data_IF_929899044040
#
_entry.id   IF_929899044040
#
_cell.length_a   1.000
_cell.length_b   1.000
_cell.length_c   1.000
_cell.angle_alpha   90.00
_cell.angle_beta   90.00
_cell.angle_gamma   90.00
#
_symmetry.space_group_name_H-M   'P 1'
#
loop_
_entity.id
_entity.type
_entity.pdbx_description
1 polymer ?
#
# COMPACT_ATOMS: atom_id res chain seq x y z
N UNK A 1 -39.28 9.70 14.13
CA UNK A 1 -38.93 8.19 14.25
C UNK A 1 -37.23 8.41 14.36
N UNK A 2 -37.02 7.79 15.38
CA UNK A 2 -35.61 7.98 15.41
C UNK A 2 -35.53 6.12 16.19
N UNK A 3 -34.91 5.12 15.28
CA UNK A 3 -34.47 4.05 15.06
C UNK A 3 -32.74 3.67 16.25
N UNK A 4 -33.06 3.31 17.22
CA UNK A 4 -31.55 2.88 17.83
C UNK A 4 -31.23 1.11 17.96
N UNK A 5 -30.45 0.62 17.35
CA UNK A 5 -30.38 -0.62 17.30
C UNK A 5 -29.18 -1.21 18.17
N UNK A 6 -28.77 -1.55 19.13
CA UNK A 6 -28.02 -2.08 20.08
C UNK A 6 -27.71 -3.70 20.13
N UNK A 7 -26.40 -3.90 19.70
CA UNK A 7 -26.15 -5.12 19.41
C UNK A 7 -25.31 -5.54 21.10
N UNK A 8 -25.93 -6.64 21.35
CA UNK A 8 -25.28 -7.31 22.70
C UNK A 8 -24.47 -8.55 22.19
N UNK A 9 -23.20 -8.60 22.80
CA UNK A 9 -22.29 -10.09 23.11
C UNK A 9 -21.35 -10.16 24.50
N UNK A 10 -21.96 -11.56 25.37
CA UNK A 10 -21.35 -11.76 26.00
C UNK A 10 -20.12 -13.13 25.86
N UNK A 11 -19.60 -13.21 26.49
CA UNK A 11 -18.12 -13.30 26.39
C UNK A 11 -18.03 -15.34 26.23
N UNK A 12 -17.06 -15.99 26.13
CA UNK A 12 -16.47 -17.42 26.22
C UNK A 12 -14.94 -17.36 26.83
N UNK A 13 -14.71 -17.85 27.86
CA UNK A 13 -13.52 -17.79 28.62
C UNK A 13 -12.38 -18.55 27.86
N UNK A 14 -10.80 -18.13 27.87
CA UNK A 14 -9.98 -19.33 27.93
C UNK A 14 -8.23 -19.15 28.87
N UNK A 15 -8.53 -20.42 29.71
CA UNK A 15 -7.93 -20.65 30.58
C UNK A 15 -6.04 -20.45 30.06
N UNK A 16 -5.32 -20.57 31.52
CA UNK A 16 -4.17 -20.00 31.67
C UNK A 16 -2.68 -20.72 31.29
N UNK A 17 -1.91 -20.52 30.60
CA UNK A 17 -0.47 -20.93 31.23
C UNK A 17 0.57 -20.04 30.55
N UNK A 18 1.08 -19.18 31.09
CA UNK A 18 2.43 -19.04 31.66
C UNK A 18 4.20 -20.26 31.44
N UNK A 19 5.18 -19.94 31.19
CA UNK A 19 5.51 -18.44 31.20
C UNK A 19 7.27 -18.77 30.72
N UNK A 20 7.76 -17.92 30.90
CA UNK A 20 9.55 -18.09 30.88
C UNK A 20 10.71 -18.10 29.46
N UNK A 21 11.12 -17.03 29.27
CA UNK A 21 12.20 -16.60 29.75
C UNK A 21 13.19 -16.73 29.60
N UNK A 22 14.35 -16.49 28.82
CA UNK A 22 15.69 -15.88 29.18
C UNK A 22 16.59 -15.66 28.16
N UNK A 23 17.05 -14.63 27.26
CA UNK A 23 18.23 -13.30 27.06
C UNK A 23 19.28 -14.39 27.14
N UNK A 24 20.25 -14.23 26.30
CA UNK A 24 20.76 -12.23 26.70
C UNK A 24 21.95 -12.32 25.37
N UNK A 25 22.41 -11.55 24.90
CA UNK A 25 23.92 -10.98 24.35
C UNK A 25 24.35 -11.59 22.98
N UNK A 26 24.69 -10.62 22.31
CA UNK A 26 25.89 -9.68 21.69
C UNK A 26 26.70 -10.42 21.64
N UNK A 27 27.81 -9.83 20.51
CA UNK A 27 27.86 -8.69 20.01
C UNK A 27 28.56 -9.00 18.70
N UNK A 28 29.15 -8.06 17.71
CA UNK A 28 30.27 -7.59 17.16
C UNK A 28 30.86 -8.51 16.23
N UNK A 29 31.44 -8.30 15.10
CA UNK A 29 31.94 -7.14 13.95
C UNK A 29 32.75 -7.82 13.12
N UNK A 30 32.67 -7.17 12.03
CA UNK A 30 33.63 -6.85 10.74
C UNK A 30 33.89 -7.98 10.18
N UNK A 31 34.42 -7.40 8.53
CA UNK A 31 35.03 -7.11 7.63
C UNK A 31 34.50 -7.12 6.56
N UNK A 32 34.01 -6.32 5.31
CA UNK A 32 34.87 -6.30 4.28
C UNK A 32 35.02 -7.39 3.01
N UNK A 33 34.64 -7.52 1.77
CA UNK A 33 35.51 -7.50 0.62
C UNK A 33 34.66 -7.91 -0.59
N UNK A 34 34.19 -7.17 -0.98
CA UNK A 34 34.43 -6.59 -2.54
C UNK A 34 34.63 -7.55 -3.71
N UNK A 35 33.88 -7.49 -4.77
CA UNK A 35 33.54 -7.45 -6.30
C UNK A 35 32.39 -7.60 -7.19
N UNK A 36 32.73 -6.57 -7.71
CA UNK A 36 31.43 -6.40 -8.73
C UNK A 36 31.27 -6.86 -9.74
N UNK A 37 30.44 -7.35 -10.51
CA UNK A 37 30.45 -7.29 -11.88
C UNK A 37 28.60 -7.11 -12.44
N UNK A 38 29.02 -6.14 -13.05
CA UNK A 38 27.83 -5.23 -13.53
C UNK A 38 27.32 -5.97 -14.86
N UNK A 39 26.08 -6.20 -15.05
CA UNK A 39 25.66 -6.89 -16.32
C UNK A 39 24.55 -5.83 -16.44
N UNK A 40 24.76 -4.80 -17.35
CA UNK A 40 23.90 -4.07 -18.26
C UNK A 40 23.10 -4.77 -18.97
N UNK A 41 21.66 -3.94 -18.52
CA UNK A 41 20.23 -4.52 -19.62
C UNK A 41 19.92 -3.27 -20.55
N UNK A 42 19.91 -3.28 -21.91
CA UNK A 42 19.75 -2.04 -22.32
C UNK A 42 18.08 -1.77 -22.39
N UNK A 43 17.49 -0.66 -22.34
CA UNK A 43 15.90 0.05 -22.58
C UNK A 43 15.26 -0.63 -23.83
N UNK A 44 14.19 -1.02 -23.31
CA UNK A 44 13.29 -1.08 -24.86
C UNK A 44 12.48 -0.26 -24.58
N UNK A 45 12.82 0.65 -25.69
CA UNK A 45 11.85 1.85 -25.80
C UNK A 45 11.31 1.25 -26.84
N UNK A 46 9.96 1.03 -26.65
CA UNK A 46 8.53 0.50 -27.30
C UNK A 46 7.90 1.75 -27.60
N UNK A 47 8.24 2.48 -28.42
CA UNK A 47 7.42 3.94 -29.29
C UNK A 47 5.76 3.27 -29.01
N UNK A 48 5.74 3.88 -27.90
CA UNK A 48 3.97 3.89 -28.23
C UNK A 48 3.59 4.94 -29.06
N UNK A 49 2.80 4.74 -30.02
CA UNK A 49 2.22 5.92 -30.82
C UNK A 49 0.91 6.18 -30.32
N UNK A 50 0.88 7.46 -29.90
CA UNK A 50 0.16 8.33 -28.61
C UNK A 50 -1.44 8.06 -29.81
N UNK A 51 -2.55 7.19 -29.63
CA UNK A 51 -3.63 8.23 -30.52
C UNK A 51 -3.93 9.33 -29.68
N UNK A 52 -3.96 10.31 -30.35
CA UNK A 52 -4.59 11.61 -29.64
C UNK A 52 -6.18 11.20 -29.60
N UNK A 53 -6.83 11.19 -28.59
CA UNK A 53 -7.71 11.73 -28.63
C UNK A 53 -8.32 13.16 -28.81
N UNK A 54 -8.65 13.31 -29.81
CA UNK A 54 -9.45 14.89 -30.49
C UNK A 54 -10.77 15.24 -29.73
N UNK A 55 -11.08 14.03 -28.93
CA UNK A 55 -12.91 14.31 -28.60
C UNK A 55 -12.78 15.64 -27.34
N UNK A 56 -13.58 16.07 -27.44
CA UNK A 56 -13.96 17.11 -26.08
C UNK A 56 -15.59 16.44 -25.54
N UNK A 57 -15.48 16.58 -24.22
CA UNK A 57 -15.96 16.00 -23.19
C UNK A 57 -16.88 17.17 -23.03
N UNK A 58 -18.33 17.26 -22.67
CA UNK A 58 -19.11 18.04 -22.10
C UNK A 58 -19.32 17.60 -20.66
N UNK A 59 -18.62 18.02 -19.74
CA UNK A 59 -18.78 17.53 -18.03
C UNK A 59 -19.14 18.84 -17.42
N UNK A 60 -20.33 18.64 -16.14
CA UNK A 60 -20.40 19.29 -15.20
C UNK A 60 -19.00 19.61 -14.05
N UNK A 61 -18.87 20.69 -13.53
CA UNK A 61 -18.03 20.88 -12.94
C UNK A 61 -18.40 21.72 -11.65
N UNK A 62 -17.98 21.99 -10.45
CA UNK A 62 -18.23 22.63 -9.21
C UNK A 62 -16.78 24.10 -8.98
N UNK A 63 -17.50 25.25 -9.32
CA UNK A 63 -16.52 26.51 -8.61
C UNK A 63 -16.64 25.83 -7.09
N UNK A 64 -15.32 26.90 -6.66
CA UNK A 64 -15.01 27.06 -4.92
C UNK A 64 -16.53 27.51 -4.68
N UNK A 65 -17.26 28.69 -5.23
CA UNK A 65 -18.53 28.76 -4.53
C UNK A 65 -19.85 27.94 -4.58
N UNK A 66 -19.71 26.62 -4.62
CA UNK A 66 -20.69 25.60 -5.57
C UNK A 66 -21.48 25.98 -6.16
N UNK A 67 -21.41 26.85 -7.49
CA UNK A 67 -21.97 26.58 -8.60
C UNK A 67 -21.28 25.70 -9.23
N UNK A 68 -22.45 25.24 -10.05
CA UNK A 68 -22.26 24.25 -11.49
C UNK A 68 -22.04 24.80 -12.76
N UNK A 69 -21.44 24.56 -13.58
CA UNK A 69 -20.85 24.94 -14.98
C UNK A 69 -20.92 23.94 -15.72
N UNK A 70 -21.04 23.66 -17.15
CA UNK A 70 -20.56 22.99 -18.04
C UNK A 70 -19.76 23.49 -18.70
N UNK A 71 -18.69 22.75 -18.89
CA UNK A 71 -17.02 22.44 -19.48
C UNK A 71 -17.15 21.81 -21.03
N UNK A 72 -16.57 22.37 -21.62
CA UNK A 72 -15.91 21.15 -22.48
C UNK A 72 -14.40 21.23 -22.91
N UNK A 73 -14.04 20.12 -22.28
CA UNK A 73 -12.58 19.89 -21.66
C UNK A 73 -12.34 18.86 -22.61
N UNK A 74 -10.59 18.79 -22.93
CA UNK A 74 -10.07 17.32 -23.38
C UNK A 74 -9.15 16.56 -22.02
N UNK A 75 -9.36 15.58 -22.19
CA UNK A 75 -8.26 14.90 -21.00
C UNK A 75 -6.85 15.44 -21.24
N UNK A 76 -6.01 15.74 -22.21
CA UNK A 76 -4.78 16.17 -21.97
C UNK A 76 -4.74 17.92 -21.62
N UNK A 77 -6.34 18.62 -21.16
CA UNK A 77 -5.83 19.74 -20.91
C UNK A 77 -6.92 19.52 -19.14
N UNK A 78 -7.38 18.37 -18.96
CA UNK A 78 -7.46 18.42 -17.81
C UNK A 78 -6.86 19.45 -16.50
N UNK A 79 -5.84 18.81 -16.73
CA UNK A 79 -4.20 19.43 -15.27
C UNK A 79 -4.34 21.22 -15.43
N UNK A 80 -4.64 21.39 -16.64
CA UNK A 80 -4.61 23.07 -16.62
C UNK A 80 -6.60 24.01 -16.45
N UNK A 81 -7.35 23.34 -16.03
CA UNK A 81 -8.08 23.76 -15.41
C UNK A 81 -8.40 24.46 -14.21
N UNK A 82 -8.65 26.14 -14.25
CA UNK A 82 -9.00 26.69 -12.83
C UNK A 82 -8.83 26.00 -11.93
N UNK A 83 -7.83 26.25 -10.70
CA UNK A 83 -7.45 25.74 -9.62
C UNK A 83 -8.71 25.43 -9.15
N UNK A 84 -9.78 26.19 -9.06
CA UNK A 84 -10.97 26.41 -8.44
C UNK A 84 -12.21 25.17 -8.96
N UNK A 85 -12.17 24.95 -9.82
CA UNK A 85 -12.69 23.83 -11.09
C UNK A 85 -12.81 22.38 -10.33
N UNK A 86 -13.82 21.69 -9.87
CA UNK A 86 -13.65 20.57 -9.64
C UNK A 86 -14.82 20.01 -10.67
N UNK A 87 -14.15 18.95 -11.18
CA UNK A 87 -15.22 18.33 -12.51
C UNK A 87 -16.11 17.14 -11.55
N UNK A 88 -17.33 17.16 -12.12
CA UNK A 88 -18.43 16.32 -11.54
C UNK A 88 -18.21 14.89 -11.84
N UNK A 89 -18.11 13.90 -11.12
CA UNK A 89 -18.41 12.48 -11.62
C UNK A 89 -19.52 12.01 -10.72
N UNK A 90 -20.48 11.46 -11.25
CA UNK A 90 -21.79 10.77 -11.43
C UNK A 90 -21.75 9.28 -11.16
N UNK A 91 -21.76 8.79 -9.87
CA UNK A 91 -21.82 7.43 -9.63
C UNK A 91 -23.03 7.31 -9.22
N UNK A 92 -23.43 5.75 -9.89
CA UNK A 92 -24.64 5.13 -9.49
C UNK A 92 -24.96 4.33 -7.75
N UNK A 93 -25.81 3.27 -8.28
CA UNK A 93 -25.76 2.78 -6.96
C UNK A 93 -24.85 1.84 -6.48
N UNK A 94 -24.20 1.44 -7.22
CA UNK A 94 -22.98 0.13 -6.98
C UNK A 94 -21.59 0.97 -7.41
N UNK A 95 -21.64 2.26 -7.00
CA UNK A 95 -20.55 3.13 -6.97
C UNK A 95 -19.60 3.28 -8.27
N UNK A 96 -20.57 2.94 -9.43
CA UNK A 96 -19.49 3.05 -10.78
C UNK A 96 -20.39 3.98 -11.54
N UNK A 97 -19.07 5.00 -12.18
CA UNK A 97 -19.02 5.96 -12.35
C UNK A 97 -19.74 6.04 -13.66
N UNK A 98 -21.06 6.91 -14.35
CA UNK A 98 -21.58 7.10 -15.65
C UNK A 98 -21.58 8.49 -15.97
N UNK A 99 -21.35 8.67 -17.52
CA UNK A 99 -21.88 9.75 -18.34
C UNK A 99 -20.74 9.76 -18.69
N UNK A 100 -20.43 11.26 -19.49
CA UNK A 100 -19.70 11.88 -20.31
C UNK A 100 -17.92 12.31 -19.65
N UNK A 101 -18.26 12.16 -18.21
CA UNK A 101 -17.55 12.65 -17.35
C UNK A 101 -16.55 11.17 -16.59
N UNK A 102 -17.15 10.16 -16.46
CA UNK A 102 -16.75 8.33 -16.31
C UNK A 102 -15.62 8.69 -17.79
N UNK A 103 -15.75 8.83 -18.82
CA UNK A 103 -15.26 8.41 -20.21
C UNK A 103 -13.75 9.50 -19.79
N UNK A 104 -13.89 10.43 -19.70
CA UNK A 104 -13.04 11.88 -19.29
C UNK A 104 -12.05 11.43 -18.26
N UNK A 105 -12.66 10.60 -17.06
CA UNK A 105 -11.79 10.94 -16.00
C UNK A 105 -11.03 9.24 -16.35
N UNK A 106 -11.51 8.15 -16.65
CA UNK A 106 -10.65 6.91 -17.36
C UNK A 106 -9.72 6.99 -18.24
N UNK A 107 -9.73 8.05 -19.52
CA UNK A 107 -9.15 8.53 -20.11
C UNK A 107 -7.88 9.70 -19.10
N UNK A 108 -7.92 10.28 -18.37
CA UNK A 108 -7.09 10.89 -17.59
C UNK A 108 -6.46 9.84 -16.58
N UNK A 109 -6.95 8.81 -15.99
CA UNK A 109 -6.11 7.97 -15.51
C UNK A 109 -5.45 7.29 -16.12
N UNK A 110 -5.49 6.87 -17.47
CA UNK A 110 -5.04 6.71 -18.41
C UNK A 110 -3.54 7.19 -18.91
N UNK A 111 -3.42 8.70 -18.80
CA UNK A 111 -2.53 9.80 -18.72
C UNK A 111 -1.29 9.54 -17.13
N UNK A 112 -2.19 9.83 -16.26
CA UNK A 112 -1.38 9.53 -14.84
C UNK A 112 -0.85 8.04 -15.36
N UNK A 113 -1.24 7.26 -15.21
CA UNK A 113 -0.74 5.91 -15.45
C UNK A 113 0.47 5.81 -16.17
N UNK A 114 1.21 6.62 -17.09
CA UNK A 114 1.93 7.10 -18.15
C UNK A 114 3.13 7.63 -17.29
N UNK A 115 2.53 8.96 -16.42
CA UNK A 115 3.38 9.94 -16.10
C UNK A 115 2.95 10.12 -14.73
N UNK A 116 3.58 9.38 -13.77
CA UNK A 116 2.98 9.59 -12.44
C UNK A 116 3.40 10.80 -11.78
N UNK A 117 4.15 11.66 -12.50
CA UNK A 117 5.18 12.32 -12.14
C UNK A 117 4.18 14.16 -12.12
N UNK A 118 2.77 13.96 -12.77
CA UNK A 118 1.71 14.22 -12.45
C UNK A 118 0.85 14.49 -11.03
N UNK A 119 1.21 13.54 -10.30
CA UNK A 119 0.72 13.20 -9.16
C UNK A 119 1.45 14.26 -7.84
N UNK A 120 1.24 14.68 -6.40
CA UNK A 120 2.29 15.31 -5.77
C UNK A 120 2.87 13.76 -4.96
N UNK A 121 2.86 12.70 -5.31
CA UNK A 121 3.09 11.20 -4.94
C UNK A 121 4.36 10.52 -5.76
N UNK A 122 4.37 11.00 -6.78
CA UNK A 122 5.90 11.01 -7.75
C UNK A 122 7.43 10.47 -6.71
N UNK A 123 7.08 9.71 -5.84
CA UNK A 123 8.21 9.28 -5.33
C UNK A 123 8.79 8.10 -5.78
N UNK A 124 9.80 7.88 -6.37
CA UNK A 124 10.06 6.06 -7.07
C UNK A 124 10.63 5.49 -6.25
N UNK A 125 10.88 5.72 -4.66
CA UNK A 125 10.44 4.59 -3.67
C UNK A 125 10.04 5.21 -2.31
N UNK A 126 9.44 4.23 -1.74
CA UNK A 126 9.04 4.70 -0.32
C UNK A 126 9.86 5.63 0.57
N UNK A 127 10.92 5.62 0.52
CA UNK A 127 12.01 5.68 1.76
C UNK A 127 12.30 7.54 0.55
N UNK A 128 11.97 7.76 0.00
CA UNK A 128 12.19 9.44 -0.49
C UNK A 128 10.94 10.53 -0.59
N UNK A 129 9.52 9.22 -0.41
CA UNK A 129 8.90 10.12 1.00
C UNK A 129 9.24 10.61 2.20
N UNK A 130 9.53 11.72 2.33
CA UNK A 130 9.86 12.51 3.62
C UNK A 130 9.66 11.63 4.72
N UNK A 131 10.63 11.36 5.81
CA UNK A 131 10.34 10.78 7.17
C UNK A 131 9.45 11.26 7.57
N UNK A 132 9.51 13.04 7.68
CA UNK A 132 9.41 14.47 8.21
C UNK A 132 7.42 14.24 8.33
N UNK A 133 7.56 13.73 7.04
CA UNK A 133 6.08 13.83 6.71
C UNK A 133 5.00 12.75 7.77
N UNK A 134 5.21 11.68 8.39
CA UNK A 134 4.40 10.78 8.97
C UNK A 134 5.00 10.36 10.82
N UNK A 135 6.72 10.15 10.91
CA UNK A 135 7.14 9.76 11.31
C UNK A 135 7.44 11.01 12.55
N UNK A 136 7.86 11.90 12.25
CA UNK A 136 7.59 12.79 13.21
C UNK A 136 6.65 14.04 13.70
N UNK A 137 5.90 13.71 12.93
CA UNK A 137 3.96 14.24 13.02
C UNK A 137 3.71 13.26 14.40
N UNK A 138 3.24 12.09 14.03
CA UNK A 138 2.62 11.05 15.36
C UNK A 138 3.76 10.02 15.96
N UNK A 139 4.74 10.32 16.24
CA UNK A 139 5.87 9.90 17.13
C UNK A 139 6.29 10.44 18.53
N UNK A 140 5.82 11.64 18.43
CA UNK A 140 6.24 12.27 19.94
C UNK A 140 5.02 12.08 20.53
N UNK A 141 4.85 11.64 21.40
CA UNK A 141 3.40 10.87 22.01
C UNK A 141 2.71 12.49 23.34
N UNK A 142 3.55 13.42 22.96
CA UNK A 142 3.59 14.62 24.03
C UNK A 142 2.58 15.85 23.17
N UNK A 143 2.96 15.66 21.43
CA UNK A 143 2.01 15.91 20.61
C UNK A 143 0.37 16.14 20.77
N UNK A 144 -0.35 17.23 20.95
CA UNK A 144 -1.95 17.10 20.82
C UNK A 144 -2.27 16.91 19.68
N UNK A 145 -3.57 16.25 19.53
CA UNK A 145 -4.22 16.51 18.15
C UNK A 145 -4.48 17.32 17.67
N UNK A 146 -4.61 18.84 18.32
CA UNK A 146 -4.68 20.14 17.90
C UNK A 146 -3.24 20.72 16.99
N UNK A 147 -2.14 20.66 17.92
CA UNK A 147 -0.88 20.62 17.71
C UNK A 147 -0.74 19.88 15.96
N UNK A 148 -0.87 18.76 16.07
CA UNK A 148 -0.78 17.99 14.61
C UNK A 148 -1.83 18.77 13.52
N UNK A 149 -2.64 18.80 14.11
CA UNK A 149 -3.77 19.64 12.76
C UNK A 149 -3.49 20.72 12.46
N UNK A 150 -2.83 21.51 13.51
CA UNK A 150 -2.04 23.06 12.50
C UNK A 150 -0.86 22.89 11.92
N UNK A 151 0.00 21.87 12.58
CA UNK A 151 1.12 21.25 11.43
C UNK A 151 1.16 20.33 10.06
N UNK A 152 0.32 21.28 9.62
CA UNK A 152 -0.11 20.80 7.76
C UNK A 152 1.15 20.97 7.07
N UNK A 153 1.57 20.20 7.11
CA UNK A 153 2.96 19.51 5.87
C UNK A 153 2.24 20.69 4.55
N UNK A 154 3.70 21.04 4.05
CA UNK A 154 3.66 22.31 2.55
C UNK A 154 3.20 21.10 1.52
N UNK A 155 1.95 21.47 1.00
CA UNK A 155 1.75 21.09 -0.40
C UNK A 155 0.63 19.58 -0.10
N UNK A 156 0.13 19.93 1.14
CA UNK A 156 -1.31 19.16 1.36
C UNK A 156 -2.09 19.79 1.57
N UNK A 157 -3.24 19.62 1.09
CA UNK A 157 -4.57 20.53 1.63
C UNK A 157 -5.05 20.34 2.85
N UNK A 158 -5.32 21.51 3.77
CA UNK A 158 -5.55 21.47 5.03
C UNK A 158 -6.91 20.36 5.68
N UNK A 159 -8.15 20.39 4.45
CA UNK A 159 -9.19 19.56 4.48
C UNK A 159 -8.54 18.26 4.35
N UNK A 160 -7.96 17.94 3.45
CA UNK A 160 -7.23 16.48 3.53
C UNK A 160 -6.36 15.86 4.40
N UNK A 161 -5.40 16.97 5.02
CA UNK A 161 -4.81 16.88 6.31
C UNK A 161 -5.56 16.69 7.18
N UNK A 162 -6.70 17.55 7.90
CA UNK A 162 -7.47 17.03 8.54
C UNK A 162 -8.38 15.95 8.74
N UNK A 163 -8.71 15.55 7.60
CA UNK A 163 -9.35 14.12 7.68
C UNK A 163 -8.34 12.92 7.87
N UNK A 164 -6.96 13.32 7.40
CA UNK A 164 -6.36 12.25 7.65
C UNK A 164 -5.82 11.83 9.25
N UNK A 165 -5.62 13.28 10.15
CA UNK A 165 -5.51 13.00 10.89
C UNK A 165 -6.53 12.93 12.25
N UNK A 166 -7.66 13.12 11.72
CA UNK A 166 -8.91 12.33 12.25
C UNK A 166 -9.19 10.84 12.28
N UNK A 167 -8.56 10.41 11.17
CA UNK A 167 -9.04 9.31 11.16
C UNK A 167 -7.88 8.36 11.52
N UNK A 168 -6.82 8.45 12.09
CA UNK A 168 -5.58 8.09 13.01
C UNK A 168 -6.25 8.12 14.31
N UNK A 169 -6.69 9.16 14.46
CA UNK A 169 -7.38 9.32 15.95
C UNK A 169 -8.51 8.71 16.33
N UNK A 170 -9.27 8.28 15.39
CA UNK A 170 -10.51 7.21 15.46
C UNK A 170 -9.79 5.98 16.30
N UNK A 171 -11.13 6.15 17.67
CA UNK A 171 -10.12 4.21 18.84
C UNK A 171 -10.15 3.19 17.72
N UNK A 172 -11.25 3.26 16.75
CA UNK A 172 -11.39 2.29 16.01
C UNK A 172 -10.04 1.91 14.61
N UNK A 173 -9.20 3.04 14.67
CA UNK A 173 -7.99 2.71 14.10
C UNK A 173 -7.15 2.69 14.72
N UNK A 174 -7.18 2.92 16.13
CA UNK A 174 -6.13 2.97 16.92
C UNK A 174 -5.93 1.69 17.60
N UNK A 175 -7.22 0.86 17.71
CA UNK A 175 -7.49 -0.51 18.13
C UNK A 175 -6.81 -1.33 17.03
N UNK A 176 -7.02 -1.13 16.03
CA UNK A 176 -6.65 -2.07 14.61
C UNK A 176 -5.24 -1.80 14.79
N UNK A 177 -4.60 -0.63 14.91
CA UNK A 177 -3.17 -0.27 14.92
C UNK A 177 -2.51 -1.26 15.38
N UNK A 178 -3.12 -1.52 16.83
CA UNK A 178 -2.46 -2.21 18.05
C UNK A 178 -2.23 -3.06 18.00
N UNK A 179 -3.57 -3.92 17.29
CA UNK A 179 -3.74 -5.24 17.51
C UNK A 179 -2.91 -5.82 16.02
N UNK A 180 -2.59 -4.86 15.08
CA UNK A 180 -1.65 -5.10 14.02
C UNK A 180 -0.23 -5.34 14.18
N UNK A 181 0.09 -4.36 15.69
CA UNK A 181 1.88 -4.58 16.06
C UNK A 181 1.90 -6.01 16.70
N UNK A 182 0.77 -5.99 18.03
CA UNK A 182 0.76 -7.58 18.44
C UNK A 182 0.26 -9.11 17.48
N UNK A 183 -0.55 -8.79 16.42
CA UNK A 183 0.09 -9.47 15.66
C UNK A 183 1.49 -9.64 14.62
N UNK A 184 2.03 -8.89 14.63
CA UNK A 184 3.27 -9.11 14.08
C UNK A 184 4.01 -9.42 14.67
N UNK A 185 4.20 -9.09 16.30
CA UNK A 185 5.44 -10.03 17.43
C UNK A 185 5.07 -11.45 17.41
N UNK A 186 3.50 -12.10 16.91
CA UNK A 186 3.25 -12.97 16.72
C UNK A 186 3.48 -14.25 15.57
N UNK A 187 4.38 -13.10 14.69
CA UNK A 187 4.99 -13.68 13.80
C UNK A 187 6.00 -14.33 13.80
N UNK A 188 6.80 -15.68 14.45
CA UNK A 188 7.70 -16.30 14.37
C UNK A 188 8.57 -16.38 13.37
N UNK A 189 7.74 -17.35 12.30
CA UNK A 189 7.99 -17.75 11.26
C UNK A 189 7.68 -16.89 9.68
N UNK A 190 8.18 -15.80 9.62
CA UNK A 190 7.97 -15.33 7.92
C UNK A 190 8.55 -15.30 6.93
N UNK A 191 7.51 -15.68 6.23
CA UNK A 191 7.97 -16.15 5.13
C UNK A 191 8.88 -15.26 3.46
N UNK A 192 9.38 -15.42 2.51
CA UNK A 192 9.97 -14.91 1.87
C UNK A 192 9.75 -15.17 0.45
N UNK A 193 8.63 -15.07 0.44
CA UNK A 193 7.72 -15.42 -0.73
C UNK A 193 7.62 -13.76 -1.62
N UNK A 194 7.57 -12.69 -0.78
CA UNK A 194 7.30 -11.47 -1.03
C UNK A 194 5.87 -11.23 -1.55
N UNK A 195 5.47 -10.17 -2.65
CA UNK A 195 4.54 -9.79 -3.30
C UNK A 195 4.24 -10.86 -4.59
N UNK A 196 4.81 -12.02 -4.59
CA UNK A 196 4.68 -13.34 -5.89
C UNK A 196 3.74 -14.37 -5.10
N UNK A 197 2.37 -14.31 -5.58
CA UNK A 197 1.45 -15.15 -5.70
C UNK A 197 1.90 -16.86 -5.90
N UNK A 198 1.30 -17.27 -4.77
CA UNK A 198 1.64 -19.04 -4.65
C UNK A 198 1.40 -19.55 -5.91
N UNK A 199 0.41 -19.07 -6.20
CA UNK A 199 -0.52 -19.39 -7.93
C UNK A 199 1.17 -19.24 -9.06
N UNK A 200 1.31 -18.07 -9.15
CA UNK A 200 2.79 -18.15 -10.35
C UNK A 200 4.04 -19.22 -9.59
N UNK A 201 4.32 -18.88 -8.27
CA UNK A 201 5.53 -19.70 -7.63
C UNK A 201 5.47 -21.29 -8.42
N UNK A 202 4.36 -21.87 -7.66
CA UNK A 202 4.13 -23.31 -8.23
C UNK A 202 4.00 -22.97 -10.01
N UNK A 203 3.93 -22.61 -10.77
CA UNK A 203 3.94 -22.47 -12.05
C UNK A 203 5.23 -22.50 -12.47
N UNK A 204 6.21 -21.49 -11.85
CA UNK A 204 7.54 -21.72 -12.10
C UNK A 204 8.51 -22.75 -11.57
N UNK A 205 7.78 -23.24 -10.07
CA UNK A 205 8.46 -24.77 -10.10
C UNK A 205 7.85 -25.92 -11.15
N UNK A 206 7.24 -25.95 -11.50
CA UNK A 206 6.75 -26.85 -12.36
C UNK A 206 7.68 -26.68 -13.28
N UNK A 207 7.43 -25.61 -14.02
CA UNK A 207 8.23 -25.27 -15.17
C UNK A 207 10.22 -26.06 -15.43
N UNK A 208 10.47 -25.67 -13.89
CA UNK A 208 11.55 -26.34 -13.47
C UNK A 208 12.09 -27.93 -13.50
N UNK A 209 10.83 -28.38 -12.53
CA UNK A 209 11.00 -29.80 -12.59
C UNK A 209 9.91 -30.62 -12.87
N UNK A 210 9.49 -30.04 -14.19
CA UNK A 210 8.24 -30.71 -14.94
C UNK A 210 7.02 -31.70 -14.25
N UNK A 211 6.78 -31.24 -12.61
CA UNK A 211 6.33 -31.91 -11.46
C UNK A 211 5.44 -30.82 -11.09
N UNK A 212 3.86 -30.94 -10.55
CA UNK A 212 3.45 -30.46 -9.82
C UNK A 212 4.02 -30.04 -8.24
N UNK A 213 4.26 -29.50 -7.68
CA UNK A 213 5.00 -28.81 -6.84
C UNK A 213 4.06 -28.79 -5.76
N UNK A 214 4.26 -29.55 -4.66
CA UNK A 214 3.22 -30.07 -3.28
C UNK A 214 3.23 -28.91 -2.37
N UNK A 215 2.58 -28.98 -1.46
CA UNK A 215 2.30 -27.80 -0.30
C UNK A 215 3.59 -27.70 0.14
N UNK A 216 4.44 -29.02 0.53
CA UNK A 216 5.49 -29.06 1.21
C UNK A 216 6.77 -28.11 0.66
N UNK A 217 6.95 -28.80 -0.66
CA UNK A 217 7.96 -28.13 -1.76
C UNK A 217 7.38 -26.45 -1.84
N UNK A 218 6.48 -25.76 -2.19
CA UNK A 218 6.37 -24.39 -1.82
C UNK A 218 6.30 -24.14 -0.91
N UNK A 219 5.94 -24.27 0.43
CA UNK A 219 6.47 -24.24 1.48
C UNK A 219 8.17 -23.58 1.88
N UNK A 220 8.87 -24.51 1.90
CA UNK A 220 9.96 -24.63 1.49
C UNK A 220 11.05 -23.88 1.13
N UNK A 221 10.37 -23.74 -0.75
CA UNK A 221 10.75 -22.49 -1.36
C UNK A 221 10.70 -21.16 -1.17
N UNK A 222 9.49 -20.88 -0.41
CA UNK A 222 9.17 -19.28 0.58
C UNK A 222 9.49 -19.62 1.86
N UNK A 223 10.20 -20.59 2.34
CA UNK A 223 10.93 -20.24 3.94
C UNK A 223 12.47 -20.39 3.32
N UNK A 224 13.44 -20.00 2.52
CA UNK A 224 14.44 -19.95 2.44
C UNK A 224 14.81 -18.85 1.80
N UNK A 225 15.70 -18.37 1.84
CA UNK A 225 16.57 -16.96 1.34
C UNK A 225 17.25 -17.10 -0.15
N UNK A 226 17.42 -16.35 -0.73
CA UNK A 226 17.79 -16.91 -2.52
C UNK A 226 18.84 -17.66 -2.43
N UNK A 227 20.13 -17.05 -1.24
CA UNK A 227 21.53 -17.66 -1.29
C UNK A 227 21.01 -19.26 -0.56
N UNK A 228 19.84 -19.99 -0.24
CA UNK A 228 19.36 -21.19 0.79
C UNK A 228 19.32 -21.58 1.77
N UNK A 229 19.98 -20.18 2.55
CA UNK A 229 19.68 -19.88 3.67
C UNK A 229 18.12 -19.84 4.60
N UNK A 230 18.06 -20.59 5.57
CA UNK A 230 16.97 -20.14 6.30
C UNK A 230 17.07 -18.58 6.79
N UNK A 231 15.24 -18.36 6.87
CA UNK A 231 14.97 -16.87 7.39
C UNK A 231 15.33 -16.44 8.46
N UNK A 232 15.01 -17.85 9.45
CA UNK A 232 15.44 -18.25 11.38
C UNK A 232 15.50 -19.02 11.73
N UNK A 233 15.51 -19.27 12.86
CA UNK A 233 15.87 -20.57 13.57
C UNK A 233 14.54 -21.46 13.19
N UNK A 234 13.24 -21.36 13.25
CA UNK A 234 12.60 -21.32 13.98
C UNK A 234 11.96 -21.98 13.14
N UNK A 235 12.03 -21.43 11.41
CA UNK A 235 11.88 -21.62 10.31
C UNK A 235 12.45 -23.04 9.53
N UNK A 236 13.78 -22.79 10.04
CA UNK A 236 14.97 -23.65 10.07
C UNK A 236 14.35 -25.32 10.55
N UNK A 237 13.85 -25.28 11.88
CA UNK A 237 13.40 -26.93 12.45
C UNK A 237 12.25 -27.19 11.68
N UNK A 238 11.15 -26.26 11.30
CA UNK A 238 9.98 -26.59 10.62
C UNK A 238 10.29 -27.04 9.11
N UNK A 239 11.07 -26.50 8.62
CA UNK A 239 11.15 -27.03 7.34
C UNK A 239 12.38 -28.11 7.36
N UNK A 240 12.86 -28.75 8.07
CA UNK A 240 13.66 -29.81 8.47
C UNK A 240 12.75 -30.74 8.83
N UNK A 241 11.38 -30.27 9.90
CA UNK A 241 10.75 -31.53 9.80
C UNK A 241 9.71 -31.80 8.69
N UNK A 242 9.45 -30.97 7.95
CA UNK A 242 9.12 -30.98 6.85
C UNK A 242 9.42 -31.83 5.95
N UNK A 243 10.84 -31.93 5.64
CA UNK A 243 11.82 -32.60 4.51
C UNK A 243 11.81 -34.00 4.92
N UNK A 244 11.30 -34.43 5.82
CA UNK A 244 12.02 -35.96 7.04
C UNK A 244 10.16 -36.31 6.38
N UNK A 245 9.07 -36.17 6.31
CA UNK A 245 7.67 -36.36 5.67
C UNK A 245 7.79 -36.70 4.23
#
# INVERSE_FOLDING_TARGET
MTFSVQATSQPVQSTQAASQSISSNQAASHSTSSSQAESQSKPFKKRVVRRESTEYWTIEAIDSEGSKKKLKVKVKKVLNLPGEDRIMVNFDYLDCPFGEAQSLLSGFCGILAVDSSLFSMHFDKWPNIAPIFFEEVFSDPLKSKTQIMDNVSPGIPRDQWTSYVNYHYKKETQEMCNRNVENRTKQIIPHTGGSKASSRRRAEMMAETDQVPGRAELYLATHRNVNGAYVNKEAKVVCEKISKL
#
